data_IF_537178717828
#
_entry.id   IF_537178717828
#
_cell.length_a   1.000
_cell.length_b   1.000
_cell.length_c   1.000
_cell.angle_alpha   90.00
_cell.angle_beta   90.00
_cell.angle_gamma   90.00
#
_symmetry.space_group_name_H-M   'P 1'
#
loop_
_entity.id
_entity.type
_entity.pdbx_description
1 polymer ?
#
# COMPACT_ATOMS: atom_id res chain seq x y z
N UNK A 1 -12.59 -6.66 15.69
CA UNK A 1 -11.17 -6.54 14.95
C UNK A 1 -10.57 -5.01 15.57
N UNK A 2 -9.41 -4.73 16.00
CA UNK A 2 -9.07 -3.03 15.91
C UNK A 2 -7.98 -2.96 14.96
N UNK A 3 -7.66 -2.16 14.64
CA UNK A 3 -6.58 -1.66 13.26
C UNK A 3 -5.28 -1.84 14.06
N UNK A 4 -4.61 -2.40 13.08
CA UNK A 4 -3.30 -2.48 13.70
C UNK A 4 -2.33 -1.69 13.84
N UNK A 5 -1.14 -1.47 14.58
CA UNK A 5 -0.07 -0.02 14.48
C UNK A 5 -0.80 0.64 15.69
N UNK A 6 -1.68 0.07 16.23
CA UNK A 6 -2.05 1.41 17.84
C UNK A 6 -1.16 1.13 18.77
N UNK A 7 -0.59 -0.25 18.90
CA UNK A 7 0.59 -0.92 19.96
C UNK A 7 1.81 0.30 19.53
N UNK A 8 1.93 0.73 18.63
CA UNK A 8 3.42 1.25 17.47
C UNK A 8 2.81 2.83 17.83
N UNK A 9 2.33 3.39 18.08
CA UNK A 9 2.00 5.01 17.75
C UNK A 9 0.55 4.96 17.77
N UNK A 10 0.66 6.71 18.11
CA UNK A 10 -0.72 7.29 18.43
C UNK A 10 -1.63 7.47 17.10
N UNK A 11 -2.97 6.57 17.26
CA UNK A 11 -4.35 6.92 15.86
C UNK A 11 -3.75 8.36 15.53
N UNK A 12 -3.73 9.90 15.47
CA UNK A 12 -3.49 10.73 15.10
C UNK A 12 -1.98 10.54 13.88
N UNK A 13 -1.24 10.47 14.73
CA UNK A 13 0.72 9.70 14.05
C UNK A 13 0.12 9.01 12.72
N UNK A 14 -0.63 8.03 13.22
CA UNK A 14 -0.54 6.95 12.03
C UNK A 14 -1.75 7.36 10.89
N UNK A 15 -2.72 7.97 11.09
CA UNK A 15 -3.54 8.55 9.99
C UNK A 15 -3.09 9.79 9.45
N UNK A 16 -1.99 10.70 10.29
CA UNK A 16 -1.08 11.91 9.86
C UNK A 16 -0.20 11.18 8.77
N UNK A 17 0.70 10.21 8.92
CA UNK A 17 1.62 9.46 8.03
C UNK A 17 0.71 8.96 6.70
N UNK A 18 -0.37 8.63 6.72
CA UNK A 18 -1.60 8.05 5.38
C UNK A 18 -1.33 9.34 4.58
N UNK A 19 -1.84 10.59 5.56
CA UNK A 19 -1.54 11.75 4.59
C UNK A 19 -0.66 12.17 3.90
N UNK A 20 -0.14 12.35 4.85
CA UNK A 20 1.36 12.90 4.51
C UNK A 20 2.30 12.03 3.09
N UNK A 21 1.40 10.81 3.01
CA UNK A 21 1.90 10.06 1.59
C UNK A 21 0.99 10.27 0.72
N UNK A 22 -0.03 11.51 0.90
CA UNK A 22 -0.82 11.51 -0.50
C UNK A 22 -1.85 10.49 -0.78
N UNK A 23 -2.04 9.51 -0.14
CA UNK A 23 -3.31 8.94 0.05
C UNK A 23 -4.25 9.81 0.30
N UNK A 24 -5.23 9.76 -0.34
CA UNK A 24 -6.51 10.50 0.05
C UNK A 24 -7.62 9.73 0.48
N UNK A 25 -7.84 7.93 0.69
CA UNK A 25 -8.75 7.51 1.51
C UNK A 25 -7.93 6.27 2.08
N UNK A 26 -8.99 5.55 3.06
CA UNK A 26 -8.31 4.34 3.45
C UNK A 26 -9.57 3.26 3.50
N UNK A 27 -9.28 2.15 2.53
CA UNK A 27 -9.83 1.02 2.79
C UNK A 27 -9.88 -0.18 4.03
N UNK A 28 -10.83 0.21 4.57
CA UNK A 28 -10.50 -0.16 6.25
C UNK A 28 -11.68 -1.29 6.54
N UNK A 29 -10.84 -2.27 6.52
CA UNK A 29 -11.67 -3.97 7.02
C UNK A 29 -12.33 -3.83 8.45
N UNK A 30 -13.22 -4.56 8.42
CA UNK A 30 -14.05 -5.49 9.60
C UNK A 30 -14.48 -6.28 8.92
N UNK A 31 -14.99 -7.38 10.26
CA UNK A 31 -16.11 -8.33 10.61
C UNK A 31 -17.24 -8.25 11.03
N UNK A 32 -18.14 -9.20 10.19
CA UNK A 32 -19.47 -9.70 10.71
C UNK A 32 -20.00 -10.21 12.27
N UNK A 33 -18.60 -10.63 12.89
CA UNK A 33 -19.10 -11.19 14.32
C UNK A 33 -18.67 -9.75 15.35
N UNK A 34 -17.83 -8.90 14.60
CA UNK A 34 -17.81 -7.66 15.19
C UNK A 34 -18.54 -6.51 15.88
N UNK A 35 -19.68 -6.37 14.92
CA UNK A 35 -21.29 -5.97 14.82
C UNK A 35 -22.01 -6.62 15.30
N UNK A 36 -22.28 -8.19 14.97
CA UNK A 36 -23.38 -8.89 15.58
C UNK A 36 -23.21 -9.46 16.62
N UNK A 37 -22.13 -9.75 17.66
CA UNK A 37 -22.23 -10.16 18.75
C UNK A 37 -21.23 -9.74 20.06
N UNK A 38 -20.51 -7.89 19.25
CA UNK A 38 -19.94 -7.35 20.19
C UNK A 38 -19.16 -7.35 20.74
N UNK A 39 -18.20 -6.76 21.98
CA UNK A 39 -17.27 -7.19 22.63
C UNK A 39 -16.46 -6.33 23.05
N UNK A 40 -15.56 -6.59 23.66
CA UNK A 40 -14.71 -4.95 24.65
C UNK A 40 -13.39 -5.04 24.06
N UNK A 41 -12.30 -4.32 23.76
CA UNK A 41 -10.74 -4.17 23.02
C UNK A 41 -10.13 -5.36 24.31
N UNK A 42 -10.04 -4.46 25.59
CA UNK A 42 -9.47 -5.05 26.59
C UNK A 42 -9.62 -6.52 26.53
N UNK A 43 -10.69 -6.96 27.09
CA UNK A 43 -11.18 -8.33 27.08
C UNK A 43 -10.87 -9.23 26.07
N UNK A 44 -10.85 -8.99 24.64
CA UNK A 44 -10.55 -9.80 23.24
C UNK A 44 -9.28 -9.54 23.20
N UNK A 45 -8.14 -8.39 23.69
CA UNK A 45 -6.47 -8.56 23.62
C UNK A 45 -6.46 -9.77 24.60
N UNK A 46 -6.60 -9.56 26.20
CA UNK A 46 -6.52 -10.54 26.86
C UNK A 46 -6.37 -11.88 26.62
N UNK A 47 -8.01 -12.41 25.94
CA UNK A 47 -8.23 -13.32 25.14
C UNK A 47 -7.51 -14.18 24.64
N UNK A 48 -6.91 -13.25 23.67
CA UNK A 48 -5.64 -13.56 22.66
C UNK A 48 -4.64 -13.70 23.15
N UNK A 49 -4.13 -13.66 24.67
CA UNK A 49 -2.88 -13.38 25.27
C UNK A 49 -1.71 -12.34 24.72
N UNK A 50 -2.37 -11.06 23.97
CA UNK A 50 -1.60 -10.27 22.97
C UNK A 50 -0.90 -9.27 24.28
N UNK A 51 -0.02 -9.69 24.81
CA UNK A 51 0.65 -8.75 26.44
C UNK A 51 1.38 -7.42 25.50
N UNK A 52 2.04 -7.64 24.63
CA UNK A 52 2.32 -6.76 23.96
C UNK A 52 1.97 -5.51 23.27
N UNK A 53 0.90 -6.09 22.74
CA UNK A 53 -0.37 -5.31 22.00
C UNK A 53 -1.02 -4.62 23.09
N UNK A 54 -0.92 -5.07 23.91
CA UNK A 54 -1.80 -3.98 25.46
C UNK A 54 -0.87 -3.37 25.71
N UNK A 55 0.21 -3.87 25.87
CA UNK A 55 1.12 -2.92 26.30
C UNK A 55 1.61 -1.39 25.65
N UNK A 56 1.44 -1.62 24.39
CA UNK A 56 1.95 -1.02 23.21
C UNK A 56 0.43 0.17 23.40
N UNK A 57 -0.83 -0.23 23.31
CA UNK A 57 -1.66 0.30 23.17
C UNK A 57 -2.40 1.09 24.41
N UNK A 58 -1.60 0.75 25.56
CA UNK A 58 -1.86 1.43 26.99
C UNK A 58 -0.85 2.66 27.26
N UNK A 59 0.04 2.46 26.08
CA UNK A 59 0.92 3.28 25.74
C UNK A 59 0.99 4.46 24.83
N UNK A 60 0.54 4.08 23.84
CA UNK A 60 0.37 5.55 22.64
C UNK A 60 -1.27 5.21 22.52
N UNK A 61 -2.22 4.76 22.89
CA UNK A 61 -3.77 5.36 22.82
C UNK A 61 -4.44 4.54 23.74
N UNK A 62 -4.61 5.13 25.22
CA UNK A 62 -4.98 4.52 26.57
C UNK A 62 -5.80 4.36 26.49
N UNK A 63 -7.05 5.29 25.80
CA UNK A 63 -8.29 5.55 25.80
C UNK A 63 -9.06 4.72 25.11
N UNK A 64 -8.48 4.14 24.01
CA UNK A 64 -9.62 3.07 22.78
C UNK A 64 -9.11 1.39 23.89
N UNK A 65 -8.27 1.28 24.92
CA UNK A 65 -8.11 -0.29 25.50
C UNK A 65 -9.51 -0.45 25.83
N UNK A 66 -10.28 0.94 27.14
CA UNK A 66 -11.84 0.46 27.39
C UNK A 66 -12.71 0.74 26.58
N UNK A 67 -12.08 0.96 25.68
CA UNK A 67 -13.79 0.81 24.39
C UNK A 67 -14.16 -0.60 24.22
N UNK A 68 -15.45 -0.71 23.81
CA UNK A 68 -16.00 -1.49 23.13
C UNK A 68 -15.51 -1.06 21.61
N UNK A 69 -15.23 -2.66 20.78
CA UNK A 69 -14.68 -2.59 19.62
C UNK A 69 -15.18 -2.03 18.80
N UNK A 70 -16.60 -1.84 18.29
CA UNK A 70 -17.38 -0.93 17.71
C UNK A 70 -17.00 0.44 17.89
N UNK A 71 -16.91 0.96 18.71
CA UNK A 71 -16.41 2.10 19.37
C UNK A 71 -14.90 2.44 19.24
N UNK A 72 -13.95 1.22 19.03
CA UNK A 72 -12.72 1.86 19.03
C UNK A 72 -12.49 1.87 17.43
N UNK A 73 -13.57 1.19 16.26
CA UNK A 73 -13.42 0.83 15.58
C UNK A 73 -13.81 2.37 14.67
N UNK A 74 -14.98 2.94 14.96
CA UNK A 74 -15.59 4.44 14.69
C UNK A 74 -14.66 5.38 15.02
N UNK A 75 -13.59 5.22 16.23
CA UNK A 75 -12.70 6.06 17.12
C UNK A 75 -11.64 6.29 15.93
N UNK A 76 -11.16 4.93 14.89
CA UNK A 76 -10.89 5.07 14.08
C UNK A 76 -10.79 5.83 12.38
N UNK A 77 -12.50 5.61 12.00
CA UNK A 77 -13.17 6.63 11.29
C UNK A 77 -12.89 8.14 11.19
N UNK A 78 -13.51 8.32 12.37
CA UNK A 78 -13.49 9.45 13.13
C UNK A 78 -12.11 10.17 12.85
N UNK A 79 -10.94 9.87 13.36
CA UNK A 79 -9.57 10.25 12.77
C UNK A 79 -9.38 10.03 11.83
N UNK A 80 -9.27 9.09 10.78
CA UNK A 80 -9.51 9.06 9.55
C UNK A 80 -10.33 10.16 8.95
N UNK A 81 -11.39 10.55 8.99
CA UNK A 81 -12.14 11.94 8.42
C UNK A 81 -11.75 12.96 9.18
N UNK A 82 -11.54 13.19 10.68
CA UNK A 82 -10.70 14.56 10.87
C UNK A 82 -9.58 15.56 10.54
N UNK A 83 -8.72 14.29 9.68
CA UNK A 83 -7.36 14.05 8.67
C UNK A 83 -8.08 14.09 7.35
N UNK A 84 -9.09 14.45 6.91
CA UNK A 84 -9.39 14.61 5.54
C UNK A 84 -9.37 13.48 4.49
N UNK A 85 -9.06 11.81 5.35
CA UNK A 85 -9.14 10.95 4.29
C UNK A 85 -10.69 10.19 4.18
N UNK A 86 -11.15 10.06 2.94
CA UNK A 86 -12.25 9.13 2.83
C UNK A 86 -12.10 8.11 3.50
N UNK A 87 -12.94 7.32 3.40
CA UNK A 87 -13.16 5.93 4.44
C UNK A 87 -13.81 4.45 3.02
N UNK A 88 -13.32 3.42 2.94
CA UNK A 88 -14.53 2.60 2.32
C UNK A 88 -14.74 1.60 3.20
N UNK A 89 -15.47 0.96 4.14
CA UNK A 89 -15.29 -0.30 4.66
C UNK A 89 -15.55 -1.21 3.88
N UNK A 90 -14.75 -2.07 4.54
CA UNK A 90 -14.67 -3.52 3.80
C UNK A 90 -15.14 -4.82 4.99
N UNK A 91 -16.44 -5.41 4.20
CA UNK A 91 -16.33 -6.33 5.46
C UNK A 91 -15.59 -8.03 4.92
N UNK A 92 -14.46 -7.90 5.63
CA UNK A 92 -13.42 -8.47 5.16
C UNK A 92 -13.43 -10.21 5.50
N UNK A 93 -14.41 -10.21 6.39
CA UNK A 93 -14.73 -12.02 6.84
C UNK A 93 -15.70 -11.51 8.10
N UNK A 94 -16.00 -13.10 8.19
CA UNK A 94 -17.17 -12.99 9.53
C UNK A 94 -16.52 -12.98 10.75
N UNK A 95 -15.82 -14.18 10.78
CA UNK A 95 -15.24 -14.42 12.08
C UNK A 95 -13.62 -14.04 11.82
N UNK A 96 -12.93 -12.92 13.19
CA UNK A 96 -11.96 -12.65 12.86
C UNK A 96 -10.96 -13.87 13.45
N UNK A 97 -9.92 -14.61 12.21
CA UNK A 97 -8.90 -15.25 12.92
C UNK A 97 -7.99 -15.07 11.90
N UNK A 98 -7.11 -16.05 11.56
CA UNK A 98 -6.12 -16.32 10.31
C UNK A 98 -7.19 -16.73 9.52
N UNK A 99 -7.27 -15.61 8.36
CA UNK A 99 -7.59 -16.18 6.35
C UNK A 99 -6.45 -16.32 6.12
N UNK A 100 -6.17 -16.31 4.57
CA UNK A 100 -7.34 -16.59 3.69
C UNK A 100 -6.49 -17.53 2.81
N UNK A 101 -7.31 -18.68 3.20
CA UNK A 101 -7.36 -20.10 2.56
C UNK A 101 -8.49 -20.52 1.90
N UNK A 102 -8.67 -21.51 1.14
CA UNK A 102 -9.89 -22.20 0.34
C UNK A 102 -10.66 -22.32 1.32
N UNK A 103 -10.25 -22.99 2.44
CA UNK A 103 -11.25 -23.82 3.67
C UNK A 103 -10.95 -23.11 4.67
N UNK A 104 -10.98 -21.91 4.53
CA UNK A 104 -10.35 -20.93 6.00
C UNK A 104 -12.39 -21.19 7.11
N UNK A 105 -13.27 -21.57 6.00
CA UNK A 105 -14.18 -21.45 7.04
C UNK A 105 -15.25 -20.05 6.44
N UNK A 106 -14.53 -18.77 6.04
CA UNK A 106 -15.14 -18.06 6.26
C UNK A 106 -15.16 -17.29 4.33
N UNK A 107 -15.08 -17.63 3.80
CA UNK A 107 -14.88 -17.89 2.17
C UNK A 107 -16.08 -17.42 1.10
N UNK A 108 -16.92 -18.52 1.65
CA UNK A 108 -17.87 -18.51 0.59
C UNK A 108 -19.27 -19.07 1.23
N UNK A 109 -20.77 -18.84 0.76
CA UNK A 109 -22.03 -18.70 1.41
C UNK A 109 -22.07 -20.41 1.70
N UNK A 110 -22.48 -20.90 3.12
CA UNK A 110 -22.51 -22.32 3.59
C UNK A 110 -21.12 -22.38 4.04
N UNK A 111 -20.42 -21.73 4.23
CA UNK A 111 -19.01 -21.99 5.13
C UNK A 111 -19.72 -22.16 6.79
N UNK A 112 -18.68 -23.12 7.43
CA UNK A 112 -19.28 -23.01 8.93
C UNK A 112 -19.24 -21.18 9.43
N UNK A 113 -18.51 -20.02 9.34
CA UNK A 113 -18.73 -18.84 9.88
C UNK A 113 -19.11 -17.86 8.84
N UNK A 114 -19.99 -18.40 7.65
CA UNK A 114 -20.45 -17.24 6.81
C UNK A 114 -21.79 -17.53 6.59
N UNK A 115 -22.62 -17.54 7.40
CA UNK A 115 -24.34 -17.32 7.26
C UNK A 115 -24.60 -16.21 7.20
N UNK A 116 -25.44 -16.13 5.64
CA UNK A 116 -25.96 -15.02 5.08
C UNK A 116 -26.66 -14.03 5.73
N UNK A 117 -27.60 -14.54 6.48
CA UNK A 117 -28.63 -13.63 7.21
C UNK A 117 -27.85 -12.68 8.24
N UNK A 118 -26.83 -13.65 8.98
CA UNK A 118 -25.95 -13.03 10.01
C UNK A 118 -24.86 -11.98 9.40
N UNK A 119 -24.47 -12.16 8.07
CA UNK A 119 -24.11 -11.20 7.16
C UNK A 119 -24.53 -10.09 6.56
N UNK A 120 -25.94 -10.45 6.43
CA UNK A 120 -26.71 -8.64 5.88
C UNK A 120 -27.10 -8.13 7.18
N UNK A 121 -27.65 -8.76 8.33
CA UNK A 121 -27.58 -8.04 9.73
C UNK A 121 -26.41 -6.97 9.92
N UNK A 122 -25.27 -7.47 10.04
CA UNK A 122 -23.80 -6.91 9.94
C UNK A 122 -23.71 -5.61 8.99
N UNK A 123 -24.34 -6.20 7.65
CA UNK A 123 -24.19 -5.36 6.53
C UNK A 123 -24.70 -3.68 7.21
N UNK A 124 -26.25 -4.36 7.39
CA UNK A 124 -27.49 -3.47 7.88
C UNK A 124 -27.43 -2.37 9.45
N UNK A 125 -26.15 -2.71 10.21
CA UNK A 125 -25.39 -2.35 11.39
C UNK A 125 -24.75 -1.36 11.35
N UNK A 126 -23.87 -1.61 10.05
CA UNK A 126 -22.53 -1.00 9.52
C UNK A 126 -23.32 0.78 8.94
N UNK A 127 -24.32 -0.10 7.75
CA UNK A 127 -24.63 1.17 7.69
C UNK A 127 -25.53 2.22 8.03
N UNK A 128 -26.04 1.78 9.03
CA UNK A 128 -27.10 2.70 9.68
C UNK A 128 -26.05 3.23 11.02
N UNK A 129 -25.15 2.85 11.09
CA UNK A 129 -24.10 3.15 12.08
C UNK A 129 -23.23 4.40 11.83
N UNK A 130 -22.85 4.11 9.97
CA UNK A 130 -22.01 5.28 9.60
C UNK A 130 -22.58 5.87 8.58
N UNK A 131 -24.01 6.05 8.62
CA UNK A 131 -24.82 6.58 7.32
C UNK A 131 -24.52 8.36 7.46
N UNK A 132 -24.25 8.99 9.06
CA UNK A 132 -24.03 10.34 9.32
C UNK A 132 -22.76 11.14 8.84
N UNK A 133 -21.82 9.91 8.96
CA UNK A 133 -20.38 9.93 8.94
C UNK A 133 -20.03 10.06 7.24
N UNK A 134 -20.19 11.84 6.48
CA UNK A 134 -19.49 11.86 5.30
C UNK A 134 -18.27 11.42 4.64
N UNK A 135 -17.70 11.11 5.51
CA UNK A 135 -16.47 10.76 5.36
C UNK A 135 -15.93 8.81 4.70
N UNK A 136 -16.93 8.36 5.30
CA UNK A 136 -18.16 6.72 4.95
C UNK A 136 -17.91 7.33 3.47
N UNK A 137 -17.99 6.85 2.21
CA UNK A 137 -18.25 7.20 0.94
C UNK A 137 -18.85 5.89 0.10
N UNK A 138 -18.24 4.71 0.79
CA UNK A 138 -18.76 3.39 0.21
C UNK A 138 -18.64 2.24 1.19
N UNK A 139 -19.36 1.25 1.32
CA UNK A 139 -18.94 -0.60 1.83
C UNK A 139 -18.74 -0.84 0.70
N UNK A 140 -17.91 -1.93 1.10
CA UNK A 140 -17.09 -3.44 0.38
C UNK A 140 -17.95 -4.41 0.93
N UNK A 141 -19.05 -5.02 0.06
CA UNK A 141 -20.00 -6.26 0.85
C UNK A 141 -19.27 -7.57 1.77
N UNK A 142 -18.22 -7.64 0.73
CA UNK A 142 -17.95 -8.88 0.59
C UNK A 142 -16.78 -9.18 0.60
N UNK A 143 -14.91 -9.14 0.87
CA UNK A 143 -14.28 -9.65 0.74
C UNK A 143 -13.62 -11.02 0.07
N UNK A 144 -13.24 -10.49 -1.33
CA UNK A 144 -12.74 -11.88 -1.75
C UNK A 144 -13.59 -13.56 -1.59
N UNK A 145 -14.69 -13.45 -2.11
CA UNK A 145 -15.58 -14.83 -2.31
C UNK A 145 -14.65 -15.72 -2.86
N UNK A 146 -14.10 -16.10 -2.13
CA UNK A 146 -13.79 -17.86 -2.74
C UNK A 146 -13.84 -19.01 -1.62
N UNK A 147 -14.45 -20.24 -2.58
CA UNK A 147 -14.15 -21.58 -2.13
C UNK A 147 -13.81 -22.75 -3.30
N UNK A 148 -13.83 -23.77 -2.59
CA UNK A 148 -13.26 -25.25 -3.45
C UNK A 148 -14.83 -25.24 -3.54
N UNK A 149 -15.80 -24.53 -3.30
CA UNK A 149 -17.33 -24.88 -3.96
C UNK A 149 -17.90 -23.81 -4.87
N UNK A 150 -16.99 -23.02 -5.62
CA UNK A 150 -17.41 -22.56 -6.86
C UNK A 150 -17.29 -23.32 -7.94
N UNK A 151 -17.14 -24.31 -8.38
CA UNK A 151 -18.06 -24.84 -9.62
C UNK A 151 -19.12 -24.95 -9.86
N UNK A 152 -19.30 -24.85 -10.78
CA UNK A 152 -21.39 -25.02 -11.53
C UNK A 152 -21.67 -25.79 -11.05
N UNK A 153 -21.68 -26.89 -10.40
CA UNK A 153 -22.55 -28.27 -10.04
C UNK A 153 -22.49 -28.09 -8.43
N UNK A 154 -21.49 -27.08 -7.68
CA UNK A 154 -21.52 -26.84 -6.20
C UNK A 154 -22.78 -25.57 -5.93
N UNK A 155 -22.59 -24.38 -7.06
CA UNK A 155 -23.58 -23.44 -6.97
C UNK A 155 -25.12 -24.12 -7.30
N UNK A 156 -25.44 -24.79 -7.67
CA UNK A 156 -26.74 -25.64 -7.96
C UNK A 156 -27.15 -26.13 -6.79
N UNK A 157 -26.36 -26.28 -5.67
CA UNK A 157 -26.62 -27.44 -4.23
C UNK A 157 -26.71 -26.81 -3.17
N UNK A 158 -25.40 -25.81 -3.01
CA UNK A 158 -25.68 -25.04 -1.97
C UNK A 158 -26.57 -23.80 -1.69
N UNK A 159 -27.80 -23.93 -2.30
CA UNK A 159 -28.62 -23.04 -2.93
C UNK A 159 -27.71 -21.48 -2.88
N UNK A 160 -27.16 -21.60 -4.01
CA UNK A 160 -26.83 -20.35 -4.55
C UNK A 160 -28.31 -20.55 -5.26
N UNK A 161 -29.07 -19.80 -4.52
CA UNK A 161 -30.17 -18.57 -5.11
C UNK A 161 -29.60 -17.79 -5.87
N UNK A 162 -29.06 -17.50 -6.81
CA UNK A 162 -28.69 -16.01 -7.51
C UNK A 162 -30.23 -15.22 -7.39
N UNK A 163 -31.03 -15.99 -7.04
CA UNK A 163 -32.33 -15.55 -6.57
C UNK A 163 -32.18 -14.82 -5.19
N UNK A 164 -31.39 -15.23 -4.42
CA UNK A 164 -31.45 -14.41 -2.64
C UNK A 164 -31.08 -13.14 -2.97
N UNK A 165 -30.15 -13.17 -3.41
CA UNK A 165 -29.25 -11.47 -4.21
C UNK A 165 -29.57 -10.86 -4.99
N UNK A 166 -30.24 -11.69 -6.15
CA UNK A 166 -30.92 -11.23 -7.06
C UNK A 166 -32.23 -10.68 -6.22
N UNK A 167 -33.40 -11.34 -5.71
CA UNK A 167 -34.51 -10.96 -5.28
C UNK A 167 -34.59 -9.92 -4.27
N UNK A 168 -33.24 -10.03 -3.66
CA UNK A 168 -33.01 -8.52 -2.87
C UNK A 168 -32.19 -7.12 -3.15
N UNK A 169 -31.74 -7.43 -4.05
CA UNK A 169 -30.67 -6.82 -4.98
C UNK A 169 -31.23 -6.62 -6.08
N UNK A 170 -31.34 -7.00 -7.06
CA UNK A 170 -32.53 -6.61 -8.28
C UNK A 170 -33.72 -5.96 -7.82
N UNK A 171 -34.26 -5.72 -7.16
CA UNK A 171 -35.16 -4.89 -6.51
C UNK A 171 -34.22 -3.79 -5.81
N UNK A 172 -33.34 -3.57 -5.82
CA UNK A 172 -32.81 -2.26 -5.26
C UNK A 172 -32.10 -1.29 -6.50
N UNK A 173 -33.32 -0.33 -6.53
CA UNK A 173 -32.52 0.68 -7.15
C UNK A 173 -31.70 1.51 -6.62
N UNK A 174 -30.63 1.27 -6.90
CA UNK A 174 -29.52 1.85 -6.19
C UNK A 174 -28.92 2.94 -6.80
N UNK A 175 -29.47 3.84 -7.80
CA UNK A 175 -29.26 5.04 -8.38
C UNK A 175 -28.15 5.38 -8.39
N UNK A 176 -27.30 4.79 -9.34
CA UNK A 176 -25.88 4.91 -10.03
C UNK A 176 -24.86 4.83 -8.66
N UNK A 177 -25.36 3.93 -7.92
CA UNK A 177 -24.19 3.47 -6.23
C UNK A 177 -23.40 2.75 -6.57
N UNK A 178 -23.38 2.14 -7.81
CA UNK A 178 -22.78 0.07 -7.91
C UNK A 178 -21.24 0.99 -8.37
N UNK A 179 -20.66 0.05 -7.93
CA UNK A 179 -18.90 -0.12 -7.97
C UNK A 179 -18.47 -1.10 -8.01
N UNK A 180 -17.93 -1.85 -9.31
CA UNK A 180 -17.56 -3.15 -9.69
C UNK A 180 -16.02 -3.20 -8.40
N UNK A 181 -15.51 -3.82 -7.71
CA UNK A 181 -14.30 -3.88 -7.33
C UNK A 181 -13.60 -5.44 -7.59
N UNK A 182 -12.26 -5.23 -7.41
CA UNK A 182 -11.06 -5.77 -8.50
C UNK A 182 -9.79 -6.06 -7.84
N UNK A 183 -9.26 -7.41 -7.18
CA UNK A 183 -8.30 -7.35 -6.64
C UNK A 183 -6.98 -8.05 -7.94
N UNK A 184 -5.94 -8.03 -7.37
CA UNK A 184 -4.92 -8.59 -8.34
C UNK A 184 -3.48 -8.72 -7.83
N UNK A 185 -2.62 -9.79 -7.25
CA UNK A 185 -1.67 -9.68 -6.71
C UNK A 185 -0.74 -10.31 -7.82
N UNK A 186 0.99 -10.00 -7.52
CA UNK A 186 1.88 -10.52 -7.73
C UNK A 186 1.49 -12.02 -7.92
N UNK A 187 1.50 -12.67 -6.80
CA UNK A 187 1.37 -14.26 -6.88
C UNK A 187 -0.18 -14.78 -7.49
N UNK A 188 -1.00 -14.03 -8.40
CA UNK A 188 -1.71 -14.52 -9.12
C UNK A 188 -1.35 -15.54 -10.34
N UNK A 189 -1.85 -16.57 -9.97
CA UNK A 189 -1.22 -17.08 -11.34
C UNK A 189 -0.39 -18.11 -11.40
N UNK A 190 0.24 -18.73 -12.63
CA UNK A 190 1.50 -19.56 -12.55
C UNK A 190 2.36 -18.61 -12.51
N UNK A 191 3.36 -18.64 -11.02
CA UNK A 191 4.16 -17.92 -10.93
C UNK A 191 5.94 -18.10 -11.97
N UNK A 192 5.86 -19.49 -12.45
CA UNK A 192 7.09 -20.03 -12.93
C UNK A 192 7.29 -18.95 -14.97
N UNK A 193 5.73 -18.91 -14.85
CA UNK A 193 6.08 -17.97 -16.24
C UNK A 193 6.76 -16.80 -16.02
N UNK A 194 6.89 -15.45 -15.35
CA UNK A 194 7.37 -14.67 -14.85
C UNK A 194 9.14 -15.05 -15.00
N UNK A 195 9.77 -16.45 -14.71
CA UNK A 195 11.45 -16.87 -14.54
C UNK A 195 11.85 -17.59 -15.84
N UNK A 196 10.80 -18.24 -16.81
CA UNK A 196 10.68 -18.72 -18.02
C UNK A 196 10.46 -17.79 -18.86
N UNK A 197 9.42 -17.18 -18.85
CA UNK A 197 9.18 -17.04 -20.00
C UNK A 197 9.59 -15.09 -20.70
N UNK A 198 9.34 -14.61 -21.90
CA UNK A 198 10.26 -13.37 -21.94
C UNK A 198 9.33 -12.19 -21.26
N UNK A 199 9.51 -11.42 -20.39
CA UNK A 199 8.48 -10.45 -19.11
C UNK A 199 7.61 -9.86 -20.34
N UNK A 200 8.14 -9.04 -21.51
CA UNK A 200 7.36 -8.30 -22.45
C UNK A 200 6.01 -9.60 -22.50
N UNK A 201 6.19 -10.67 -23.06
CA UNK A 201 4.67 -11.52 -22.86
C UNK A 201 4.17 -11.53 -21.51
N UNK A 202 4.84 -11.74 -20.55
CA UNK A 202 4.20 -12.43 -19.67
C UNK A 202 2.73 -10.86 -19.22
N UNK A 203 3.89 -9.91 -19.10
CA UNK A 203 3.12 -8.25 -19.12
C UNK A 203 1.40 -8.41 -19.96
N UNK A 204 2.19 -8.78 -21.14
CA UNK A 204 0.68 -8.45 -22.29
C UNK A 204 0.04 -9.69 -21.93
N UNK A 205 0.18 -10.87 -21.54
CA UNK A 205 -0.92 -11.78 -20.99
C UNK A 205 -1.45 -11.64 -19.76
N UNK A 206 -0.61 -11.00 -18.33
CA UNK A 206 -1.88 -10.63 -17.55
C UNK A 206 -2.25 -9.14 -17.39
N UNK A 207 -2.12 -8.36 -18.59
CA UNK A 207 -2.64 -7.20 -18.69
C UNK A 207 -4.05 -7.88 -19.54
N UNK A 208 -3.42 -8.68 -20.27
CA UNK A 208 -4.98 -9.01 -21.08
C UNK A 208 -6.10 -10.12 -20.74
N UNK A 209 -5.63 -10.79 -18.64
CA UNK A 209 -6.52 -11.28 -18.40
C UNK A 209 -6.69 -10.34 -17.23
N UNK A 210 -6.31 -9.40 -17.11
CA UNK A 210 -7.18 -8.22 -16.05
C UNK A 210 -8.38 -7.81 -16.95
N UNK A 211 -8.06 -7.37 -18.13
CA UNK A 211 -8.74 -6.86 -19.04
C UNK A 211 -10.15 -7.73 -19.28
N UNK A 212 -9.76 -9.20 -19.68
CA UNK A 212 -10.84 -9.51 -19.79
C UNK A 212 -11.97 -10.11 -18.35
N UNK A 213 -11.19 -10.08 -17.61
CA UNK A 213 -12.30 -10.37 -16.09
C UNK A 213 -13.13 -9.19 -15.41
N UNK A 214 -12.17 -7.91 -15.76
CA UNK A 214 -12.94 -6.85 -14.82
C UNK A 214 -12.74 -5.68 -15.46
N UNK A 215 -11.64 -5.21 -16.70
CA UNK A 215 -11.56 -4.21 -17.13
C UNK A 215 -11.95 -4.07 -18.16
N UNK A 216 -13.89 -4.76 -18.75
CA UNK A 216 -14.23 -4.40 -19.93
C UNK A 216 -15.35 -3.83 -19.49
N UNK A 217 -15.39 -3.46 -17.95
CA UNK A 217 -15.98 -2.43 -17.78
C UNK A 217 -15.72 -1.21 -17.65
N UNK A 218 -14.55 -0.75 -17.80
CA UNK A 218 -13.97 0.31 -17.65
C UNK A 218 -14.20 1.09 -19.28
N UNK A 219 -14.46 0.28 -20.35
CA UNK A 219 -14.79 0.53 -21.25
C UNK A 219 -15.98 0.07 -22.10
N UNK A 220 -16.20 0.71 -23.47
CA UNK A 220 -17.87 0.35 -24.43
C UNK A 220 -18.37 1.49 -24.25
N UNK A 221 -19.53 1.22 -24.43
CA UNK A 221 -20.96 2.18 -24.75
C UNK A 221 -21.37 2.71 -23.45
N UNK A 222 -20.98 1.98 -22.41
CA UNK A 222 -21.66 2.73 -20.89
C UNK A 222 -20.56 2.32 -20.01
N UNK A 223 -19.52 2.76 -20.08
CA UNK A 223 -18.41 2.73 -18.81
C UNK A 223 -18.64 2.66 -17.42
N UNK A 224 -18.69 1.31 -16.37
CA UNK A 224 -18.76 1.88 -15.03
C UNK A 224 -17.59 1.41 -14.39
N UNK A 225 -17.62 2.82 -13.28
CA UNK A 225 -16.48 2.67 -12.77
C UNK A 225 -15.94 1.35 -11.82
N UNK A 226 -14.46 1.22 -11.77
CA UNK A 226 -14.16 -0.05 -11.40
C UNK A 226 -12.94 0.41 -10.36
N UNK A 227 -13.64 -0.36 -9.14
CA UNK A 227 -12.25 -0.08 -7.77
C UNK A 227 -11.52 -1.31 -7.57
N UNK A 228 -9.94 -0.60 -8.26
CA UNK A 228 -8.46 -1.40 -7.76
C UNK A 228 -8.36 -1.51 -6.67
N UNK A 229 -8.93 -2.19 -5.28
CA UNK A 229 -8.92 -1.77 -4.00
C UNK A 229 -7.72 -2.53 -3.58
N UNK A 230 -7.21 -3.86 -3.76
CA UNK A 230 -6.50 -4.93 -2.95
C UNK A 230 -5.28 -4.71 -4.99
N UNK A 231 -4.34 -4.92 -4.04
CA UNK A 231 -2.89 -5.25 -4.94
C UNK A 231 -1.80 -4.47 -4.21
N UNK A 232 -0.37 -5.80 -4.41
CA UNK A 232 0.94 -5.45 -3.57
C UNK A 232 1.86 -6.73 -4.23
N UNK A 233 2.83 -6.32 -3.67
CA UNK A 233 4.24 -7.64 -3.62
C UNK A 233 5.39 -7.39 -2.65
N UNK A 234 5.75 -8.17 -2.24
CA UNK A 234 7.05 -7.82 -1.43
C UNK A 234 7.98 -7.86 -2.24
N UNK A 235 8.80 -6.41 -2.79
CA UNK A 235 9.65 -6.06 -3.56
C UNK A 235 10.97 -6.75 -2.91
N UNK A 236 11.19 -6.70 -1.93
CA UNK A 236 12.23 -7.42 -1.08
C UNK A 236 13.04 -8.71 -1.75
N UNK A 237 14.35 -8.56 -2.14
CA UNK A 237 14.62 -9.90 -2.30
C UNK A 237 15.01 -11.67 -1.63
N UNK A 238 13.86 -12.44 -1.58
CA UNK A 238 14.06 -13.54 -0.32
C UNK A 238 15.18 -14.44 0.48
N UNK A 239 15.80 -14.35 -0.96
CA UNK A 239 17.08 -15.13 -1.52
C UNK A 239 18.20 -14.60 -1.22
N UNK A 240 18.45 -12.58 -0.89
CA UNK A 240 19.44 -12.59 -0.69
C UNK A 240 20.08 -12.54 1.01
N UNK A 241 21.18 -13.29 1.39
CA UNK A 241 21.96 -13.12 2.22
C UNK A 241 23.03 -12.30 2.13
N UNK A 242 22.79 -11.30 1.24
CA UNK A 242 23.60 -9.87 1.07
C UNK A 242 23.14 -8.64 2.15
N UNK A 243 23.46 -7.92 2.52
CA UNK A 243 23.70 -7.08 3.48
C UNK A 243 22.45 -5.81 2.69
N UNK A 244 21.16 -5.25 3.45
CA UNK A 244 20.65 -5.11 2.90
C UNK A 244 20.77 -3.39 2.30
N UNK A 245 20.60 -3.73 0.86
CA UNK A 245 21.52 -2.21 -0.19
C UNK A 245 20.54 -1.58 -0.80
N UNK A 246 21.00 0.04 -1.04
CA UNK A 246 20.09 0.67 -1.42
C UNK A 246 20.14 0.80 -2.66
N UNK A 247 19.16 1.08 -4.01
CA UNK A 247 19.32 1.77 -5.29
C UNK A 247 19.37 2.93 -5.43
N UNK A 248 19.89 3.47 -5.95
CA UNK A 248 19.15 4.77 -6.48
C UNK A 248 18.85 4.78 -7.74
N UNK A 249 17.48 5.33 -7.93
CA UNK A 249 16.79 5.60 -8.66
C UNK A 249 16.46 6.52 -9.69
N UNK A 250 16.47 6.79 -10.96
CA UNK A 250 15.75 8.19 -11.73
C UNK A 250 14.67 7.88 -11.71
N UNK A 251 13.73 8.66 -11.28
CA UNK A 251 11.81 8.41 -11.48
C UNK A 251 12.07 8.41 -13.35
N UNK A 252 12.37 9.79 -13.38
CA UNK A 252 11.43 10.48 -15.29
C UNK A 252 12.39 9.50 -16.15
N UNK A 253 13.14 8.69 -15.53
CA UNK A 253 14.01 8.36 -16.68
C UNK A 253 13.97 6.22 -16.79
N UNK A 254 13.34 6.18 -15.76
CA UNK A 254 13.56 4.29 -15.61
C UNK A 254 14.79 3.55 -14.79
N UNK A 255 16.11 4.77 -15.55
CA UNK A 255 17.77 4.67 -15.13
C UNK A 255 18.11 4.67 -13.52
N UNK A 256 18.70 3.41 -13.58
CA UNK A 256 19.61 3.44 -12.12
C UNK A 256 20.87 3.81 -12.10
N UNK A 257 21.52 4.60 -11.02
CA UNK A 257 22.60 5.27 -10.78
C UNK A 257 23.32 4.30 -10.06
N UNK A 258 25.02 4.31 -10.53
CA UNK A 258 25.72 3.74 -10.26
C UNK A 258 27.33 4.39 -9.88
N UNK A 259 28.46 3.59 -10.14
CA UNK A 259 29.57 4.03 -10.28
C UNK A 259 30.58 3.16 -10.66
N UNK A 260 31.21 3.44 -11.77
CA UNK A 260 32.24 2.95 -12.81
C UNK A 260 33.48 2.37 -12.16
N UNK A 261 34.37 1.63 -12.47
CA UNK A 261 35.75 1.57 -12.19
C UNK A 261 36.72 2.63 -12.21
N UNK A 262 36.34 3.69 -12.59
CA UNK A 262 36.99 5.06 -12.14
C UNK A 262 36.28 6.11 -11.11
N UNK A 263 35.53 5.31 -10.68
CA UNK A 263 34.58 5.71 -9.49
C UNK A 263 33.88 7.40 -10.20
N UNK A 264 33.51 6.93 -11.40
CA UNK A 264 32.25 7.77 -12.10
C UNK A 264 30.89 7.76 -11.77
N UNK A 265 30.25 8.71 -11.14
CA UNK A 265 28.94 8.35 -11.03
C UNK A 265 28.51 8.24 -12.77
N UNK A 266 27.07 7.62 -12.91
CA UNK A 266 26.63 7.50 -13.77
C UNK A 266 25.25 6.38 -14.04
N UNK A 267 24.32 7.17 -14.96
CA UNK A 267 23.20 5.98 -14.75
C UNK A 267 23.08 4.92 -16.16
N UNK A 268 22.66 3.79 -15.73
CA UNK A 268 22.68 2.73 -16.60
C UNK A 268 21.42 2.00 -16.43
N UNK A 269 20.56 1.09 -18.21
CA UNK A 269 19.96 0.33 -18.18
C UNK A 269 20.27 -1.07 -17.42
N UNK A 270 21.60 -1.46 -17.60
CA UNK A 270 22.15 -2.66 -17.20
C UNK A 270 22.26 -3.81 -16.12
N UNK A 271 22.68 -4.99 -16.25
CA UNK A 271 21.96 -5.88 -15.44
C UNK A 271 23.27 -6.25 -13.96
N UNK A 272 24.50 -4.74 -14.43
CA UNK A 272 25.54 -5.26 -13.04
C UNK A 272 25.47 -4.97 -11.97
N UNK A 273 25.24 -5.91 -10.70
CA UNK A 273 24.33 -5.38 -9.63
C UNK A 273 25.54 -4.68 -8.69
N UNK A 274 26.78 -5.13 -8.47
CA UNK A 274 27.90 -4.77 -7.80
C UNK A 274 28.20 -3.34 -7.73
N UNK A 275 27.92 -2.56 -8.82
CA UNK A 275 28.34 -1.25 -9.26
C UNK A 275 27.61 -0.55 -8.80
N UNK A 276 26.25 -0.64 -8.19
CA UNK A 276 25.07 0.55 -7.75
C UNK A 276 24.72 -0.21 -6.47
N UNK A 277 25.12 -0.17 -5.58
CA UNK A 277 24.68 -0.75 -4.28
C UNK A 277 25.13 0.34 -3.22
N UNK A 278 24.19 0.79 -3.00
CA UNK A 278 24.16 2.11 -1.98
C UNK A 278 24.07 1.95 -0.72
N UNK A 279 24.88 2.05 0.67
CA UNK A 279 24.10 2.45 1.85
C UNK A 279 23.64 3.43 2.77
N UNK A 280 22.26 3.83 2.83
CA UNK A 280 22.04 5.42 3.33
C UNK A 280 22.00 5.28 4.55
N UNK A 281 22.42 6.01 5.57
CA UNK A 281 23.08 6.30 6.94
C UNK A 281 21.94 7.16 7.37
N UNK A 282 20.57 7.40 6.05
CA UNK A 282 19.54 8.12 7.35
C UNK A 282 19.19 9.57 6.51
N UNK A 283 18.39 10.71 6.76
CA UNK A 283 17.86 11.79 6.65
C UNK A 283 19.49 12.71 6.71
N UNK A 284 19.80 13.53 5.86
CA UNK A 284 21.08 14.12 6.19
C UNK A 284 22.26 13.81 6.27
N UNK A 285 21.97 12.53 6.12
CA UNK A 285 23.02 11.37 6.14
C UNK A 285 24.14 11.12 4.92
N UNK A 286 25.55 10.96 5.30
CA UNK A 286 25.60 10.25 3.34
C UNK A 286 25.30 8.97 2.99
N UNK A 287 25.11 9.01 1.95
CA UNK A 287 25.15 7.68 0.95
C UNK A 287 26.33 7.13 0.35
N UNK A 288 26.63 6.21 0.90
CA UNK A 288 27.85 5.71 0.80
C UNK A 288 27.66 4.41 -0.63
N UNK A 289 29.14 4.58 -1.75
CA UNK A 289 28.96 3.62 -2.15
C UNK A 289 29.36 2.43 -1.25
N UNK A 290 28.49 1.12 -1.38
CA UNK A 290 28.88 -0.12 -0.41
C UNK A 290 30.12 -1.07 -0.71
N UNK A 291 30.77 -1.65 0.18
CA UNK A 291 32.08 -2.48 -0.02
C UNK A 291 33.36 -1.33 -0.44
N UNK A 292 33.20 0.12 -0.26
CA UNK A 292 34.13 1.47 -0.43
C UNK A 292 34.16 2.19 0.48
N UNK A 293 35.07 2.98 0.77
CA UNK A 293 35.13 4.05 2.00
C UNK A 293 34.57 5.48 0.92
N UNK A 294 34.01 5.46 0.02
CA UNK A 294 33.54 6.64 -0.28
C UNK A 294 32.11 6.70 -0.29
N UNK A 295 31.56 8.38 -0.70
CA UNK A 295 29.93 9.05 -0.45
C UNK A 295 30.34 9.29 -1.59
N UNK A 296 28.63 9.89 -2.27
CA UNK A 296 28.40 10.66 -3.18
C UNK A 296 28.40 12.26 -2.60
N UNK A 297 28.81 13.26 -3.13
CA UNK A 297 28.94 14.29 -2.81
C UNK A 297 28.93 15.39 -3.93
N UNK A 298 28.18 16.22 -3.70
CA UNK A 298 27.59 17.62 -4.93
C UNK A 298 29.00 18.35 -4.46
N UNK A 299 29.02 18.63 -6.69
CA UNK A 299 30.28 20.20 -6.40
C UNK A 299 29.47 21.14 -6.42
N UNK A 300 28.90 21.40 -7.74
CA UNK A 300 28.51 22.85 -8.18
C UNK A 300 27.27 22.47 -9.18
N UNK A 301 26.68 23.91 -9.53
CA UNK A 301 25.68 23.50 -10.93
C UNK A 301 26.08 23.47 -11.93
N UNK A 302 25.72 22.77 -12.44
CA UNK A 302 26.23 22.28 -13.96
C UNK A 302 27.32 21.07 -13.81
N UNK A 303 27.92 20.94 -12.05
CA UNK A 303 29.31 20.16 -13.01
C UNK A 303 28.63 18.47 -12.37
N UNK A 304 29.43 17.57 -12.89
CA UNK A 304 29.17 15.65 -12.50
C UNK A 304 28.78 15.72 -10.96
N UNK A 305 28.41 15.28 -10.14
CA UNK A 305 28.28 14.96 -8.80
C UNK A 305 29.87 13.89 -8.81
N UNK A 306 30.76 13.51 -7.71
CA UNK A 306 31.26 12.99 -7.18
C UNK A 306 31.61 11.68 -5.95
N UNK A 307 32.25 11.11 -6.59
CA UNK A 307 32.44 10.03 -4.89
C UNK A 307 33.88 10.78 -4.56
N UNK A 308 33.74 10.89 -3.01
CA UNK A 308 34.75 11.37 -2.27
C UNK A 308 34.74 10.49 -0.92
N UNK A 309 35.89 10.43 -0.13
CA UNK A 309 36.03 9.70 1.17
C UNK A 309 35.53 11.02 1.87
N UNK A 310 35.39 12.38 1.84
CA UNK A 310 34.83 13.42 3.02
C UNK A 310 33.03 12.97 2.95
N UNK A 311 33.00 12.48 3.98
CA UNK A 311 31.59 12.15 4.00
C UNK A 311 30.76 12.24 5.51
N UNK A 312 31.76 13.48 6.00
CA UNK A 312 31.22 14.47 6.89
C UNK A 312 30.77 16.03 6.57
N UNK A 313 30.89 16.46 4.93
CA UNK A 313 30.92 17.69 4.89
C UNK A 313 29.15 17.47 4.28
N UNK A 314 28.62 18.89 4.41
CA UNK A 314 27.68 19.62 4.04
C UNK A 314 27.23 19.03 2.71
N UNK A 315 27.90 19.08 1.76
CA UNK A 315 28.14 18.40 0.33
C UNK A 315 27.78 17.02 0.20
N UNK A 316 28.19 16.42 1.41
CA UNK A 316 28.06 15.06 1.45
C UNK A 316 26.34 14.37 2.11
N UNK A 317 26.00 15.33 2.80
CA UNK A 317 24.96 15.44 3.45
C UNK A 317 23.79 15.38 3.10
N UNK A 318 23.61 14.27 1.93
CA UNK A 318 21.81 14.05 1.50
C UNK A 318 21.04 14.02 2.23
N UNK A 319 19.63 14.97 1.79
CA UNK A 319 18.09 14.78 2.82
C UNK A 319 17.16 14.85 1.63
N UNK A 320 16.73 14.21 1.90
CA UNK A 320 15.16 14.63 0.69
C UNK A 320 14.21 16.31 1.28
N UNK A 321 14.53 16.75 0.33
CA UNK A 321 14.08 18.63 0.74
C UNK A 321 12.83 19.09 -0.26
N UNK A 322 11.85 17.69 -0.58
CA UNK A 322 10.71 18.23 -0.82
C UNK A 322 9.36 17.30 -0.12
N UNK A 323 8.30 18.30 -0.63
CA UNK A 323 7.09 17.50 0.80
C UNK A 323 7.03 15.92 -0.62
N UNK A 324 7.13 15.85 -1.80
CA UNK A 324 6.87 14.54 -2.52
C UNK A 324 8.09 13.17 -1.90
N UNK A 325 8.90 13.84 -1.35
CA UNK A 325 10.11 13.10 -1.17
C UNK A 325 11.19 12.78 -1.74
N UNK A 326 10.77 13.47 -3.46
CA UNK A 326 11.47 13.07 -5.16
C UNK A 326 12.89 13.51 -4.61
N UNK A 327 13.53 14.60 -4.01
CA UNK A 327 14.18 15.49 -4.36
C UNK A 327 15.35 15.32 -3.32
N UNK A 328 16.08 14.46 -3.83
CA UNK A 328 16.90 13.87 -3.02
C UNK A 328 18.29 15.29 -3.37
N UNK A 329 19.01 16.11 -2.14
CA UNK A 329 19.54 16.93 -2.50
C UNK A 329 21.08 17.18 -1.41
N UNK A 330 21.96 17.73 -1.66
CA UNK A 330 23.13 18.10 -0.61
C UNK A 330 23.47 19.47 -1.25
N UNK A 331 23.76 20.21 -0.17
CA UNK A 331 24.42 21.61 -0.01
C UNK A 331 25.70 21.59 -0.71
N UNK A 332 26.25 22.88 -2.11
CA UNK A 332 27.12 23.21 -2.09
C UNK A 332 28.02 24.11 -1.10
N UNK A 333 29.03 24.53 -1.27
CA UNK A 333 30.09 25.34 -0.49
C UNK A 333 29.01 26.76 -0.22
N UNK A 334 28.45 27.04 -1.49
CA UNK A 334 27.98 28.13 -0.79
C UNK A 334 26.29 28.50 0.10
N UNK A 335 25.99 27.01 0.35
CA UNK A 335 24.92 26.48 0.93
C UNK A 335 23.65 26.34 -0.10
N UNK A 336 23.97 25.84 -0.93
CA UNK A 336 22.52 25.90 -2.19
C UNK A 336 22.43 24.45 -2.31
N UNK A 337 21.57 24.39 -1.63
CA UNK A 337 20.75 22.95 -2.58
C UNK A 337 20.84 22.21 -4.17
N UNK A 338 21.52 21.12 -4.01
CA UNK A 338 21.77 20.63 -5.56
C UNK A 338 20.85 19.54 -5.47
N UNK A 339 20.35 19.26 -6.32
CA UNK A 339 19.62 17.66 -6.95
C UNK A 339 20.86 16.95 -7.66
N UNK A 340 20.62 15.71 -7.84
CA UNK A 340 20.77 14.89 -8.97
C UNK A 340 20.10 15.11 -9.87
N UNK A 341 20.69 15.32 -11.41
CA UNK A 341 19.59 15.64 -12.65
C UNK A 341 20.19 14.68 -13.88
N UNK A 342 19.59 14.20 -14.23
CA UNK A 342 20.02 13.51 -15.69
C UNK A 342 19.68 14.40 -17.36
N UNK A 343 20.81 14.43 -17.73
CA UNK A 343 21.49 15.29 -18.45
C UNK A 343 20.45 15.23 -19.72
N UNK A 344 19.90 14.14 -20.47
CA UNK A 344 19.14 13.66 -21.77
C UNK A 344 18.94 12.08 -21.65
N UNK A 345 17.46 11.51 -22.22
CA UNK A 345 17.41 10.16 -22.65
C UNK A 345 18.75 9.72 -23.23
N UNK A 346 19.34 9.94 -23.54
CA UNK A 346 20.55 9.89 -25.00
C UNK A 346 22.25 9.40 -23.75
N UNK A 347 22.18 10.18 -22.51
CA UNK A 347 23.55 10.14 -21.65
C UNK A 347 23.24 9.18 -20.86
N UNK A 348 24.73 8.95 -20.32
CA UNK A 348 24.71 8.00 -19.45
C UNK A 348 25.33 9.28 -18.04
N UNK A 349 25.43 10.43 -18.52
CA UNK A 349 25.71 11.55 -17.53
C UNK A 349 24.70 11.88 -16.39
N UNK A 350 25.21 12.33 -14.91
CA UNK A 350 24.43 12.80 -14.18
C UNK A 350 24.86 13.98 -13.76
N UNK A 351 24.31 14.99 -13.42
CA UNK A 351 24.75 16.66 -13.14
C UNK A 351 24.23 16.84 -12.19
N UNK A 352 24.99 17.70 -10.73
CA UNK A 352 24.06 18.35 -10.06
C UNK A 352 23.51 19.72 -10.33
N UNK A 353 22.18 20.07 -9.96
CA UNK A 353 21.21 20.48 -10.51
C UNK A 353 20.84 21.71 -9.56
N UNK A 354 20.76 22.70 -9.68
CA UNK A 354 19.53 23.78 -8.56
C UNK A 354 18.44 22.53 -8.76
N UNK A 355 17.86 22.37 -7.30
CA UNK A 355 17.13 22.04 -6.97
C UNK A 355 15.88 22.56 -7.63
N UNK A 356 14.59 22.50 -8.61
CA UNK A 356 13.81 23.36 -8.98
C UNK A 356 12.43 22.45 -8.09
N UNK A 357 11.01 23.10 -8.28
CA UNK A 357 9.90 23.20 -7.55
C UNK A 357 10.25 21.96 -5.88
N UNK A 358 10.58 22.95 -5.24
CA UNK A 358 10.80 21.84 -3.66
C UNK A 358 9.58 22.47 -3.39
N UNK A 359 9.06 23.55 -3.36
CA UNK A 359 8.12 24.53 -2.67
C UNK A 359 6.76 24.10 -3.42
N UNK A 360 6.84 23.92 -4.99
CA UNK A 360 5.52 23.92 -5.81
C UNK A 360 4.99 22.72 -5.27
N UNK A 361 5.64 21.32 -4.66
CA UNK A 361 4.62 20.70 -4.22
C UNK A 361 2.97 21.10 -3.75
N UNK A 362 2.93 21.97 -3.15
CA UNK A 362 1.78 22.24 -2.88
C UNK A 362 0.53 22.97 -3.96
N UNK A 363 0.96 23.11 -5.03
CA UNK A 363 0.47 23.32 -6.51
C UNK A 363 -0.77 22.35 -7.33
N UNK A 364 -1.55 21.56 -6.36
CA UNK A 364 -3.17 20.97 -7.14
C UNK A 364 -3.03 19.94 -6.13
#
# INVERSE_FOLDING_TARGET
>A
MLAEGLDKKPLRDIVAMVSELQFNFVRLTWATFMFTRYGQVLSRIDSLGLREAKDGILKNNPVILNMALVRAYETVVDELGAQGLMVVLDNHFSKPYSCCQYNDGNGFFGDNHFHPQEWLEGLITVANGFKTKNQVVAMSLRNEQRSSRQNEHDRTKLGDRPSFLEEKVTGLDLNNKLVYETHWYSFSGDQQIWEVQPLNRVCAISTQLLKSNSGFLTSGRNPIPLFFSEFGFDQTDPNSNLSTSYILYHPGSGKCIGANVKNEVYTSNSRRWWSRRWSNDGDGGPIRLMGSALCLKVEGDGLPPILSRDCLSQQSACKSVSKSYLHLAAKDEHGQYLCLDYKSANSSKIFNRKCICIDDDDSN
#
